data_IF_437126104499
#
_entry.id   IF_437126104499
#
_cell.length_a   1.000
_cell.length_b   1.000
_cell.length_c   1.000
_cell.angle_alpha   90.00
_cell.angle_beta   90.00
_cell.angle_gamma   90.00
#
_symmetry.space_group_name_H-M   'P 1'
#
loop_
_entity.id
_entity.type
_entity.pdbx_description
1 polymer ?
#
# COMPACT_ATOMS: atom_id res chain seq x y z
N UNK A 1 0.53 38.34 27.41
CA UNK A 1 0.74 37.78 25.68
C UNK A 1 0.68 36.26 25.79
N UNK A 2 -0.64 35.76 25.69
CA UNK A 2 -0.86 33.83 26.46
C UNK A 2 -0.66 33.40 24.93
N UNK A 3 -0.09 32.50 24.85
CA UNK A 3 0.76 31.24 23.70
C UNK A 3 -1.15 30.46 23.68
N UNK A 4 -1.65 29.99 22.92
CA UNK A 4 -2.75 29.65 22.38
C UNK A 4 -2.22 28.57 22.02
N UNK A 5 -2.59 27.11 22.46
CA UNK A 5 -2.18 25.81 22.58
C UNK A 5 -2.86 25.12 21.03
N UNK A 6 -2.40 24.50 20.15
CA UNK A 6 -2.95 24.06 18.49
C UNK A 6 -4.39 22.83 19.27
N UNK A 7 -5.08 23.22 18.28
CA UNK A 7 -6.00 22.09 18.82
C UNK A 7 -5.82 20.83 18.81
N UNK A 8 -6.00 20.20 20.13
CA UNK A 8 -5.95 18.79 19.48
C UNK A 8 -7.00 18.02 18.34
N UNK A 9 -6.21 17.12 17.62
CA UNK A 9 -6.56 16.61 16.07
C UNK A 9 -7.86 15.15 17.11
N UNK A 10 -9.13 15.94 16.75
CA UNK A 10 -10.11 14.95 16.96
C UNK A 10 -10.24 13.51 16.86
N UNK A 11 -9.89 12.48 17.73
CA UNK A 11 -10.12 10.92 17.90
C UNK A 11 -11.43 10.86 16.66
N UNK A 12 -10.98 10.42 15.73
CA UNK A 12 -11.83 9.51 14.82
C UNK A 12 -12.67 8.41 15.29
N UNK A 13 -14.01 8.29 15.38
CA UNK A 13 -14.78 7.56 15.99
C UNK A 13 -14.48 6.47 14.35
N UNK A 14 -13.75 5.15 15.51
CA UNK A 14 -13.58 3.99 14.04
C UNK A 14 -14.75 3.41 13.65
N UNK A 15 -15.74 3.84 12.83
CA UNK A 15 -16.52 3.05 12.39
C UNK A 15 -16.26 1.30 11.71
N UNK A 16 -17.21 0.38 11.67
CA UNK A 16 -17.04 -0.88 12.12
C UNK A 16 -17.45 -0.80 10.35
N UNK A 17 -15.98 -1.45 9.50
CA UNK A 17 -15.79 -1.89 8.15
C UNK A 17 -16.93 -2.63 7.97
N UNK A 18 -17.44 -2.38 6.77
CA UNK A 18 -18.45 -3.47 5.88
C UNK A 18 -17.44 -4.68 5.74
N UNK A 19 -16.31 -4.55 5.01
CA UNK A 19 -15.13 -5.24 4.56
C UNK A 19 -13.37 -5.81 5.50
N UNK A 20 -14.22 -6.41 5.88
CA UNK A 20 -12.81 -6.77 7.64
C UNK A 20 -11.21 -6.65 6.05
N UNK A 21 -10.49 -5.88 6.55
CA UNK A 21 -9.39 -5.56 5.62
C UNK A 21 -8.24 -6.74 6.56
N UNK A 22 -7.81 -6.91 5.34
CA UNK A 22 -6.05 -8.28 5.82
C UNK A 22 -5.15 -7.28 5.99
N UNK A 23 -4.35 -7.41 7.12
CA UNK A 23 -3.45 -6.79 7.53
C UNK A 23 -2.19 -7.80 7.65
N UNK A 24 -1.14 -7.65 6.73
CA UNK A 24 -0.33 -8.52 6.53
C UNK A 24 1.39 -7.72 7.28
N UNK A 25 2.11 -8.86 7.88
CA UNK A 25 3.14 -7.54 8.31
C UNK A 25 4.69 -8.74 7.74
N UNK A 26 5.77 -8.19 7.18
CA UNK A 26 6.71 -8.92 7.38
C UNK A 26 7.63 -8.38 7.23
N UNK A 27 9.50 -8.63 7.69
CA UNK A 27 10.49 -8.25 7.21
C UNK A 27 10.91 -7.83 5.88
N UNK A 28 11.75 -6.73 5.42
CA UNK A 28 11.96 -6.39 4.59
C UNK A 28 13.32 -6.97 4.29
N UNK A 29 13.65 -7.92 2.78
CA UNK A 29 14.91 -8.88 3.02
C UNK A 29 16.66 -7.52 3.39
N UNK A 30 16.18 -6.67 2.57
CA UNK A 30 17.83 -6.21 2.53
C UNK A 30 17.76 -4.42 3.88
N UNK A 31 16.22 -4.08 3.73
CA UNK A 31 16.22 -3.09 4.64
C UNK A 31 16.78 -3.54 6.39
N UNK A 32 17.11 -3.44 7.28
CA UNK A 32 18.03 -4.15 8.20
C UNK A 32 16.80 -3.98 9.67
N UNK A 33 16.16 -4.81 10.02
CA UNK A 33 14.97 -4.68 11.19
C UNK A 33 13.73 -3.77 10.89
N UNK A 34 13.75 -3.40 9.45
CA UNK A 34 12.56 -2.67 8.99
C UNK A 34 11.50 -3.44 8.81
N UNK A 35 9.93 -3.45 9.24
CA UNK A 35 9.06 -4.33 9.14
C UNK A 35 8.12 -3.20 8.28
N UNK A 36 7.70 -4.18 6.92
CA UNK A 36 6.38 -3.29 5.87
C UNK A 36 5.10 -4.17 6.61
N UNK A 37 4.45 -3.07 6.77
CA UNK A 37 3.01 -3.55 6.80
C UNK A 37 1.90 -2.98 5.78
N UNK A 38 1.02 -4.07 5.52
CA UNK A 38 0.36 -3.99 4.15
C UNK A 38 -1.55 -4.15 4.56
N UNK A 39 -1.97 -3.40 4.89
CA UNK A 39 -3.31 -3.03 4.82
C UNK A 39 -4.19 -3.05 3.26
N UNK A 40 -4.59 -4.69 2.96
CA UNK A 40 -5.32 -4.89 1.86
C UNK A 40 -6.97 -5.05 2.41
N UNK A 41 -7.73 -4.30 1.15
CA UNK A 41 -8.65 -4.46 1.06
C UNK A 41 -9.66 -5.09 -0.18
N UNK A 42 -10.37 -5.93 -0.40
CA UNK A 42 -10.88 -6.38 -2.14
C UNK A 42 -12.06 -6.06 -1.42
N UNK A 43 -12.79 -5.05 -2.71
CA UNK A 43 -14.07 -4.36 -2.92
C UNK A 43 -14.55 -4.60 -3.98
N UNK A 44 -15.89 -5.38 -4.24
CA UNK A 44 -15.98 -5.75 -5.29
C UNK A 44 -15.43 -6.00 -6.66
N UNK A 45 -15.14 -4.85 -7.13
CA UNK A 45 -14.96 -4.32 -8.42
C UNK A 45 -13.14 -4.09 -8.73
N UNK A 46 -12.83 -3.53 -7.22
CA UNK A 46 -11.27 -3.13 -7.10
C UNK A 46 -10.55 -3.24 -5.47
N UNK A 47 -9.62 -3.29 -5.78
CA UNK A 47 -8.74 -3.48 -4.63
C UNK A 47 -8.01 -1.86 -4.56
N UNK A 48 -7.86 -2.08 -2.69
CA UNK A 48 -7.02 -1.30 -1.97
C UNK A 48 -5.72 -1.45 -1.14
N UNK A 49 -5.00 -1.01 -1.03
CA UNK A 49 -3.85 -1.19 -0.66
C UNK A 49 -2.90 -0.29 -0.12
N UNK A 50 -2.90 -0.19 1.08
CA UNK A 50 -1.67 0.82 2.11
C UNK A 50 -0.52 0.43 2.49
N UNK A 51 0.72 1.13 2.38
CA UNK A 51 1.79 0.53 2.55
C UNK A 51 2.77 0.93 3.43
N UNK A 52 2.64 0.29 4.08
CA UNK A 52 4.02 1.59 5.48
C UNK A 52 4.88 0.72 5.74
N UNK A 53 5.94 1.41 6.45
CA UNK A 53 7.32 0.03 7.30
C UNK A 53 7.15 0.94 8.77
N UNK A 54 7.75 0.09 9.57
CA UNK A 54 7.85 0.66 10.86
C UNK A 54 9.60 -0.15 10.68
N UNK A 55 10.48 1.12 11.10
CA UNK A 55 11.89 0.80 11.27
C UNK A 55 12.46 1.35 12.93
N UNK A 56 12.79 0.10 13.39
CA UNK A 56 13.37 0.52 14.86
C UNK A 56 13.82 1.80 15.84
N UNK A 57 13.74 2.51 14.56
CA UNK A 57 13.87 4.22 15.63
C UNK A 57 12.37 4.85 15.44
N UNK A 58 11.77 4.25 15.06
CA UNK A 58 9.85 5.02 14.75
C UNK A 58 9.45 5.03 16.73
N UNK A 59 9.25 6.11 17.00
CA UNK A 59 9.07 5.90 18.48
C UNK A 59 7.34 4.94 18.05
N UNK A 60 7.14 4.64 19.01
CA UNK A 60 5.66 3.47 19.15
C UNK A 60 4.84 4.47 19.72
N UNK A 61 3.91 5.10 18.79
CA UNK A 61 2.56 5.86 18.54
C UNK A 61 2.75 6.70 17.54
N UNK A 62 4.01 6.94 16.78
CA UNK A 62 3.92 7.80 16.05
C UNK A 62 2.97 7.05 14.49
N UNK A 63 2.01 8.20 13.82
CA UNK A 63 1.16 7.47 12.86
C UNK A 63 2.04 8.14 11.66
N UNK A 64 2.07 6.86 11.05
CA UNK A 64 2.61 7.01 9.98
C UNK A 64 2.12 7.83 8.80
N UNK A 65 2.77 8.83 8.35
CA UNK A 65 1.71 9.93 6.64
C UNK A 65 1.23 8.70 6.15
N UNK A 66 0.14 9.15 5.33
CA UNK A 66 -0.55 8.33 4.27
C UNK A 66 0.56 8.23 2.71
N UNK A 67 1.65 8.97 2.74
CA UNK A 67 2.29 8.78 1.38
C UNK A 67 1.87 9.79 0.72
N UNK A 68 2.36 9.01 -0.63
CA UNK A 68 1.23 8.96 -1.89
C UNK A 68 0.07 8.20 -1.77
N UNK A 69 -0.79 8.43 -2.83
CA UNK A 69 -1.83 7.58 -3.02
C UNK A 69 -2.00 7.59 -4.97
N UNK A 70 -1.83 6.53 -5.07
CA UNK A 70 -2.41 6.58 -6.80
C UNK A 70 -3.24 5.44 -7.00
N UNK A 71 -4.03 5.63 -8.24
CA UNK A 71 -5.16 5.15 -8.84
C UNK A 71 -4.36 4.54 -10.19
N UNK A 72 -4.92 3.17 -10.01
CA UNK A 72 -4.44 2.28 -11.63
C UNK A 72 -5.49 1.52 -11.85
N UNK A 73 -5.75 1.55 -13.17
CA UNK A 73 -6.18 0.82 -13.62
C UNK A 73 -5.65 -0.47 -15.15
N UNK A 74 -5.71 -1.48 -15.53
CA UNK A 74 -5.77 -2.18 -16.84
C UNK A 74 -6.32 -1.35 -17.73
N UNK A 75 -5.83 -1.28 -18.72
CA UNK A 75 -6.05 -0.94 -20.11
C UNK A 75 -7.24 -1.95 -20.80
N UNK A 76 -7.71 -1.75 -21.41
CA UNK A 76 -8.99 -3.02 -22.08
C UNK A 76 -8.44 -3.28 -23.44
N UNK A 77 -7.76 -2.15 -24.11
CA UNK A 77 -7.47 -2.17 -24.99
C UNK A 77 -6.00 -2.37 -25.36
N UNK A 78 -5.38 -2.76 -24.25
CA UNK A 78 -3.70 -3.39 -24.81
C UNK A 78 -3.84 -3.93 -23.04
N UNK A 79 -3.34 -5.34 -23.18
CA UNK A 79 -3.46 -5.61 -22.09
C UNK A 79 -2.18 -5.92 -21.40
N UNK A 80 -1.20 -5.32 -21.77
CA UNK A 80 0.19 -4.55 -21.67
C UNK A 80 0.32 -3.06 -20.61
N UNK A 81 -0.91 -2.57 -21.03
CA UNK A 81 -0.22 -1.14 -20.84
C UNK A 81 -1.45 -1.22 -19.31
N UNK A 82 -1.27 0.11 -18.50
CA UNK A 82 -2.02 0.15 -17.04
C UNK A 82 -2.08 1.89 -16.85
N UNK A 83 -3.07 2.16 -16.99
CA UNK A 83 -3.58 3.66 -16.80
C UNK A 83 -3.53 4.10 -15.38
N UNK A 84 -2.65 5.35 -14.98
CA UNK A 84 -2.31 5.11 -13.76
C UNK A 84 -3.03 6.68 -13.54
N UNK A 85 -3.87 6.92 -12.32
CA UNK A 85 -3.90 8.68 -11.87
C UNK A 85 -3.11 9.31 -10.50
N UNK A 86 -2.46 9.90 -10.30
CA UNK A 86 -1.85 10.23 -8.87
C UNK A 86 -2.75 11.31 -8.48
N UNK A 87 -3.16 10.74 -7.09
CA UNK A 87 -4.47 11.48 -6.45
C UNK A 87 -3.49 11.66 -5.35
N UNK A 88 -2.72 11.59 -4.75
CA UNK A 88 -2.14 12.21 -3.62
C UNK A 88 -1.00 12.05 -3.66
N UNK A 89 0.07 13.47 -3.96
CA UNK A 89 1.24 13.17 -3.90
C UNK A 89 2.17 13.83 -3.25
N UNK A 90 3.30 12.66 -2.82
CA UNK A 90 4.21 12.94 -1.56
C UNK A 90 5.06 12.58 -2.31
N UNK A 91 6.63 13.93 -2.91
CA UNK A 91 7.77 13.51 -3.66
C UNK A 91 8.65 12.61 -3.03
N UNK A 92 8.60 11.65 -1.60
CA UNK A 92 9.19 10.77 -1.48
C UNK A 92 8.97 9.01 -1.79
N UNK A 93 7.74 9.32 -1.80
CA UNK A 93 7.08 7.73 -2.08
C UNK A 93 6.01 7.71 -3.44
N UNK A 94 6.15 8.99 -4.49
CA UNK A 94 5.70 8.74 -5.91
C UNK A 94 5.82 7.80 -6.85
N UNK A 95 6.82 7.71 -6.84
CA UNK A 95 7.66 6.76 -7.45
C UNK A 95 7.35 5.26 -7.51
N UNK A 96 7.73 5.36 -6.48
CA UNK A 96 7.43 4.00 -5.57
C UNK A 96 5.82 3.37 -5.64
N UNK A 97 5.24 4.39 -5.28
CA UNK A 97 4.11 3.99 -5.03
C UNK A 97 2.96 3.97 -6.28
N UNK A 98 3.73 4.64 -7.59
CA UNK A 98 3.08 4.52 -8.99
C UNK A 98 3.94 3.28 -9.71
N UNK A 99 5.10 2.49 -9.40
CA UNK A 99 5.32 1.14 -9.90
C UNK A 99 4.37 0.21 -9.45
N UNK A 100 4.26 0.44 -8.06
CA UNK A 100 3.46 -0.62 -7.21
C UNK A 100 1.90 -1.05 -7.87
N UNK A 101 1.30 0.25 -7.68
CA UNK A 101 -0.09 0.64 -8.50
C UNK A 101 -0.14 -0.01 -10.04
N UNK A 102 0.69 0.29 -10.93
CA UNK A 102 1.08 -0.45 -12.05
C UNK A 102 1.09 -1.53 -11.98
N UNK A 103 2.23 -2.28 -11.49
CA UNK A 103 1.75 -3.76 -11.37
C UNK A 103 1.22 -4.52 -10.82
N UNK A 104 0.28 -3.78 -9.64
CA UNK A 104 -1.09 -4.72 -9.06
C UNK A 104 -1.89 -4.82 -10.19
N UNK A 105 -2.35 -3.44 -10.85
CA UNK A 105 -3.49 -3.35 -11.62
C UNK A 105 -3.16 -4.32 -13.17
N UNK A 106 -1.64 -4.76 -13.17
CA UNK A 106 -1.90 -5.58 -14.75
C UNK A 106 -2.19 -6.84 -14.04
N UNK A 107 -1.55 -7.34 -12.91
CA UNK A 107 -1.19 -8.25 -12.08
C UNK A 107 -3.05 -9.22 -12.01
N UNK A 108 -3.70 -8.32 -10.90
CA UNK A 108 -4.99 -8.57 -10.96
C UNK A 108 -6.13 -8.57 -11.82
N UNK A 109 -5.77 -7.55 -13.03
CA UNK A 109 -6.68 -7.85 -14.34
C UNK A 109 -8.27 -6.63 -13.94
N UNK A 110 -8.00 -5.88 -12.59
CA UNK A 110 -8.66 -5.13 -11.91
C UNK A 110 -8.07 -3.45 -11.73
N UNK A 111 -8.88 -2.75 -11.26
CA UNK A 111 -8.71 -1.31 -10.60
C UNK A 111 -7.98 -1.24 -9.47
N UNK A 112 -6.81 -0.84 -9.10
CA UNK A 112 -5.78 -0.54 -7.98
C UNK A 112 -6.02 0.73 -7.50
N UNK A 113 -6.48 0.59 -6.15
CA UNK A 113 -6.19 2.21 -5.11
C UNK A 113 -4.53 1.33 -4.29
N UNK A 114 -3.44 2.83 -4.49
CA UNK A 114 -2.16 2.12 -3.73
C UNK A 114 -1.97 3.13 -3.13
N UNK A 115 -2.02 3.20 -1.66
CA UNK A 115 -1.40 4.22 -0.59
C UNK A 115 -0.01 3.86 -0.53
N UNK A 116 1.27 4.69 0.00
CA UNK A 116 2.23 4.13 -0.08
C UNK A 116 3.01 5.19 0.40
N UNK A 117 3.42 5.44 2.00
CA UNK A 117 4.60 6.28 2.78
C UNK A 117 5.69 5.66 2.59
N UNK A 118 6.65 4.76 1.91
CA UNK A 118 7.25 4.26 2.01
C UNK A 118 8.09 5.12 0.97
N UNK A 119 9.64 5.35 1.49
CA UNK A 119 10.29 6.30 1.38
C UNK A 119 11.83 5.48 0.64
N UNK A 120 11.70 4.66 -0.25
CA UNK A 120 13.39 4.23 -0.30
C UNK A 120 14.25 4.95 -0.18
N UNK A 121 14.91 5.90 -0.61
CA UNK A 121 15.80 7.23 -0.50
C UNK A 121 16.13 7.56 0.90
N UNK A 122 14.55 7.94 1.72
CA UNK A 122 15.29 8.43 2.93
C UNK A 122 15.20 6.83 3.58
N UNK A 123 15.37 5.64 3.19
CA UNK A 123 16.12 4.31 3.85
C UNK A 123 17.75 4.44 3.41
N UNK A 124 17.77 5.32 2.39
CA UNK A 124 19.12 4.52 2.32
C UNK A 124 19.49 3.58 1.37
N UNK A 125 18.48 3.19 0.93
CA UNK A 125 18.53 1.83 -0.23
C UNK A 125 19.13 1.54 -1.36
N UNK A 126 19.79 1.28 -1.81
CA UNK A 126 20.15 1.17 -3.27
C UNK A 126 19.02 0.38 -4.08
N UNK A 127 18.99 0.89 -5.41
CA UNK A 127 17.72 0.70 -6.11
C UNK A 127 17.86 -0.88 -6.11
N UNK A 128 18.81 -1.92 -6.37
CA UNK A 128 18.32 -3.20 -6.44
C UNK A 128 17.67 -3.80 -5.13
N UNK A 129 18.41 -3.07 -3.76
CA UNK A 129 17.57 -3.40 -2.32
C UNK A 129 15.62 -3.13 -2.46
N UNK A 130 15.57 -2.25 -3.06
CA UNK A 130 14.06 -1.55 -3.44
C UNK A 130 13.81 -2.21 -4.55
N UNK A 131 14.04 -2.78 -5.45
CA UNK A 131 13.08 -3.93 -6.10
C UNK A 131 13.39 -4.79 -5.46
N UNK A 132 14.02 -5.61 -4.84
CA UNK A 132 14.09 -6.68 -4.27
C UNK A 132 12.73 -7.05 -2.77
N UNK A 133 12.71 -5.31 -2.31
CA UNK A 133 11.58 -5.06 -1.62
C UNK A 133 10.37 -5.14 -2.24
N UNK A 134 10.31 -4.41 -3.57
CA UNK A 134 9.06 -4.28 -4.43
C UNK A 134 8.70 -5.43 -4.58
N UNK A 135 9.32 -6.16 -5.06
CA UNK A 135 9.16 -7.61 -5.94
C UNK A 135 8.42 -8.78 -4.37
N UNK A 136 9.07 -8.86 -2.79
CA UNK A 136 8.61 -9.55 -2.20
C UNK A 136 7.15 -8.46 -2.00
N UNK A 137 6.91 -7.17 -1.68
CA UNK A 137 5.35 -7.14 -1.03
C UNK A 137 4.58 -7.27 -2.46
N UNK A 138 4.95 -7.27 -3.51
CA UNK A 138 4.11 -7.52 -4.71
C UNK A 138 3.60 -9.03 -4.81
N UNK A 139 4.61 -9.77 -4.42
CA UNK A 139 4.23 -11.13 -4.12
C UNK A 139 3.88 -11.74 -3.41
N UNK A 140 3.77 -11.05 -2.24
CA UNK A 140 2.81 -11.73 -0.59
C UNK A 140 1.41 -11.03 -0.82
N UNK A 141 1.09 -9.75 -1.70
CA UNK A 141 -0.13 -9.53 -2.49
C UNK A 141 -0.65 -10.22 -3.27
N UNK A 142 0.18 -10.42 -4.10
CA UNK A 142 -0.47 -11.85 -4.71
C UNK A 142 -1.01 -12.88 -4.81
N UNK A 143 -0.22 -13.36 -3.45
CA UNK A 143 -1.08 -14.77 -2.87
C UNK A 143 -2.42 -14.27 -2.33
N UNK A 144 -2.42 -13.42 -1.42
CA UNK A 144 -3.41 -13.28 -0.90
C UNK A 144 -4.65 -12.79 -1.87
N UNK A 145 -4.08 -12.44 -3.32
CA UNK A 145 -5.13 -12.18 -4.06
C UNK A 145 -5.52 -13.58 -4.56
N UNK A 146 -4.92 -14.14 -4.47
CA UNK A 146 -4.85 -15.62 -5.60
C UNK A 146 -6.03 -16.33 -4.25
N UNK A 147 -5.79 -16.16 -3.04
CA UNK A 147 -6.71 -16.97 -2.08
C UNK A 147 -7.93 -16.44 -1.95
N UNK A 148 -8.28 -14.91 -1.85
CA UNK A 148 -10.00 -14.89 -2.24
C UNK A 148 -10.90 -14.57 -3.08
N UNK A 149 -9.73 -15.03 -4.40
CA UNK A 149 -10.14 -15.21 -5.64
C UNK A 149 -10.89 -16.86 -5.39
N UNK A 150 -9.95 -17.64 -4.61
CA UNK A 150 -10.84 -18.92 -4.70
C UNK A 150 -11.45 -19.04 -3.42
N UNK A 151 -11.59 -18.12 -2.28
CA UNK A 151 -12.81 -18.08 -1.24
C UNK A 151 -14.19 -17.64 -2.32
N UNK A 152 -14.11 -16.95 -3.16
CA UNK A 152 -15.39 -16.13 -3.82
C UNK A 152 -15.91 -17.34 -4.94
N UNK A 153 -14.40 -17.86 -5.27
CA UNK A 153 -15.36 -19.34 -6.14
C UNK A 153 -16.22 -20.45 -5.51
N UNK A 154 -15.53 -20.48 -4.41
CA UNK A 154 -15.97 -21.95 -3.57
C UNK A 154 -17.51 -21.26 -2.85
N UNK A 155 -17.49 -19.94 -2.77
CA UNK A 155 -18.93 -19.73 -2.09
C UNK A 155 -19.75 -19.16 -2.60
N UNK A 156 -19.56 -19.83 -4.36
CA UNK A 156 -20.59 -19.32 -5.36
C UNK A 156 -21.43 -20.74 -6.15
N UNK A 157 -20.80 -22.25 -4.83
CA UNK A 157 -21.09 -23.17 -5.50
C UNK A 157 -22.06 -23.58 -4.14
#
# INVERSE_FOLDING_TARGET
>A
MATEAPPAVPSAELATPSVKPQEISFTLPKALHTTAHVHLNFLGHCAMVFLATLSPGDSGGSIKPMGSFVYAMPDRTSSKSTISTTLYTSAPSIEYTNRIAKILARRFSIPVYVGCSIDPHGMGLEVAEEMEGLTKIVNVIMEKWEEHKQEKAGSAE
#
